data_IF_137364069487
#
_entry.id   IF_137364069487
#
_cell.length_a   1.000
_cell.length_b   1.000
_cell.length_c   1.000
_cell.angle_alpha   90.00
_cell.angle_beta   90.00
_cell.angle_gamma   90.00
#
_symmetry.space_group_name_H-M   'P 1'
#
loop_
_entity.id
_entity.type
_entity.pdbx_description
1 polymer ?
#
# COMPACT_ATOMS: atom_id res chain seq x y z
N UNK A 1 -8.22 15.22 3.77
CA UNK A 1 -8.00 13.96 4.34
C UNK A 1 -9.25 14.48 5.55
N UNK A 2 -9.13 16.06 6.37
CA UNK A 2 -10.47 16.22 7.28
C UNK A 2 -11.63 15.97 6.82
N UNK A 3 -11.86 16.12 5.55
CA UNK A 3 -13.55 15.75 5.37
C UNK A 3 -13.74 14.17 5.49
N UNK A 4 -12.87 12.91 4.89
CA UNK A 4 -13.27 11.85 4.70
C UNK A 4 -12.92 11.33 6.16
N UNK A 5 -12.36 11.87 7.36
CA UNK A 5 -12.18 11.64 8.80
C UNK A 5 -13.43 12.12 9.48
N UNK A 6 -14.33 12.95 8.77
CA UNK A 6 -15.35 13.04 9.45
C UNK A 6 -16.66 12.60 9.05
N UNK A 7 -16.79 12.01 7.51
CA UNK A 7 -17.74 11.09 7.26
C UNK A 7 -17.60 9.49 8.30
N UNK A 8 -18.97 8.83 8.26
CA UNK A 8 -19.34 8.10 9.00
C UNK A 8 -18.99 6.91 8.15
N UNK A 9 -19.23 6.64 7.05
CA UNK A 9 -18.88 5.72 6.06
C UNK A 9 -17.11 5.14 6.03
N UNK A 10 -16.20 5.77 6.52
CA UNK A 10 -15.12 6.05 6.30
C UNK A 10 -14.46 5.33 7.34
N UNK A 11 -15.31 4.45 9.00
CA UNK A 11 -14.96 3.65 9.70
C UNK A 11 -15.20 2.28 9.77
N UNK A 12 -15.60 1.84 8.19
CA UNK A 12 -15.86 0.79 8.02
C UNK A 12 -14.63 0.52 7.05
N UNK A 13 -13.97 1.56 6.45
CA UNK A 13 -12.22 1.09 5.67
C UNK A 13 -11.48 1.32 6.41
N UNK A 14 -10.21 1.01 5.82
CA UNK A 14 -8.67 1.03 6.35
C UNK A 14 -8.15 1.94 5.24
N UNK A 15 -7.43 2.98 5.93
CA UNK A 15 -6.09 3.76 4.57
C UNK A 15 -5.02 2.25 4.65
N UNK A 16 -4.50 2.45 3.45
CA UNK A 16 -3.03 1.59 3.25
C UNK A 16 -2.17 2.25 1.67
N UNK A 17 -1.90 1.34 1.33
CA UNK A 17 -0.72 1.87 0.21
C UNK A 17 0.72 3.03 0.28
N UNK A 18 1.11 3.86 -0.47
CA UNK A 18 2.02 4.44 -0.02
C UNK A 18 1.36 5.82 0.72
N UNK A 19 0.11 6.27 1.30
CA UNK A 19 0.21 7.44 2.22
C UNK A 19 -0.35 6.65 3.17
N UNK A 20 -0.28 5.68 3.62
CA UNK A 20 -0.80 4.76 4.45
C UNK A 20 0.52 4.89 5.48
N UNK A 21 1.45 4.56 4.68
CA UNK A 21 2.66 4.47 4.71
C UNK A 21 3.58 5.54 5.17
N UNK A 22 3.55 6.41 4.30
CA UNK A 22 4.15 8.24 4.25
C UNK A 22 3.59 8.66 5.63
N UNK A 23 2.17 8.50 6.17
CA UNK A 23 1.45 9.20 7.40
C UNK A 23 2.16 8.58 8.59
N UNK A 24 3.07 7.17 8.34
CA UNK A 24 3.83 6.48 9.66
C UNK A 24 5.29 6.83 9.45
N UNK A 25 5.92 6.82 8.24
CA UNK A 25 7.30 7.16 8.25
C UNK A 25 7.92 8.55 7.92
N UNK A 26 7.09 8.93 7.38
CA UNK A 26 7.39 10.20 6.66
C UNK A 26 8.05 10.30 5.53
N UNK A 27 8.76 9.44 5.10
CA UNK A 27 9.82 9.15 3.73
C UNK A 27 9.65 9.54 2.48
N UNK A 28 8.12 9.73 1.83
CA UNK A 28 8.23 10.32 0.78
C UNK A 28 6.60 11.34 0.66
N UNK A 29 6.41 12.32 0.26
CA UNK A 29 5.42 12.93 -0.37
C UNK A 29 4.30 11.36 -1.08
N UNK A 30 2.78 11.25 -0.32
CA UNK A 30 1.79 10.62 -1.48
C UNK A 30 0.54 11.23 -1.02
N UNK A 31 0.05 11.38 -2.13
CA UNK A 31 -1.82 12.48 -1.99
C UNK A 31 -2.86 11.40 -2.39
N UNK A 32 -2.16 10.31 -3.30
CA UNK A 32 -3.74 9.44 -3.18
C UNK A 32 -3.63 8.77 -1.79
N UNK A 33 -5.29 8.53 -2.08
CA UNK A 33 -6.10 7.84 -0.55
C UNK A 33 -6.28 6.51 -1.20
N UNK A 34 -5.70 5.07 -1.11
CA UNK A 34 -6.37 3.94 -0.99
C UNK A 34 -7.40 3.39 0.47
N UNK A 35 -7.96 3.18 0.34
CA UNK A 35 -8.78 2.99 1.18
C UNK A 35 -9.63 1.31 0.91
N UNK A 36 -9.13 0.34 1.82
CA UNK A 36 -9.57 -1.01 1.65
C UNK A 36 -10.88 -1.15 2.99
N UNK A 37 -11.76 -2.51 2.63
CA UNK A 37 -12.37 -3.39 2.95
C UNK A 37 -12.22 -4.97 2.97
N UNK A 38 -12.93 -5.67 3.88
CA UNK A 38 -12.24 -7.09 3.87
C UNK A 38 -13.39 -7.63 3.19
N UNK A 39 -14.61 -7.12 2.57
CA UNK A 39 -16.24 -7.40 2.49
C UNK A 39 -16.41 -6.69 1.08
N UNK A 40 -17.45 -7.80 0.39
CA UNK A 40 -18.16 -6.46 -0.09
C UNK A 40 -18.69 -6.00 0.02
N UNK A 41 -19.05 -4.36 -0.74
CA UNK A 41 -19.61 -3.54 0.01
C UNK A 41 -20.53 -2.95 -1.33
N UNK A 42 -21.46 -1.77 -1.18
CA UNK A 42 -22.31 -1.30 -1.65
C UNK A 42 -21.92 -0.28 -2.66
N UNK A 43 -21.28 -0.10 -3.92
CA UNK A 43 -20.22 1.32 -4.76
C UNK A 43 -21.28 2.48 -4.81
N UNK A 44 -22.81 2.10 -5.04
CA UNK A 44 -23.53 3.13 -5.18
C UNK A 44 -23.84 4.03 -3.74
N UNK A 45 -23.96 3.58 -2.49
CA UNK A 45 -24.09 3.66 -1.53
C UNK A 45 -23.21 5.02 -1.50
N UNK A 46 -21.86 4.33 -1.22
CA UNK A 46 -20.04 4.70 -1.12
C UNK A 46 -20.26 5.97 -2.14
N UNK A 47 -20.69 5.97 -3.39
CA UNK A 47 -20.69 6.99 -3.89
C UNK A 47 -21.56 8.16 -3.71
N UNK A 48 -22.77 7.80 -3.53
CA UNK A 48 -23.03 9.22 -2.79
C UNK A 48 -22.88 9.35 -1.44
N UNK A 49 -22.11 8.57 -0.85
CA UNK A 49 -21.53 9.49 0.25
C UNK A 49 -20.33 10.59 0.19
N UNK A 50 -19.51 9.86 -0.79
CA UNK A 50 -18.54 10.68 -1.30
C UNK A 50 -18.91 12.06 -2.38
N UNK A 51 -20.19 11.95 -2.88
CA UNK A 51 -20.61 12.81 -3.44
C UNK A 51 -20.87 13.90 -2.34
N UNK A 52 -21.78 13.82 -1.01
CA UNK A 52 -21.99 14.60 -0.60
C UNK A 52 -20.64 15.17 0.26
N UNK A 53 -19.05 15.01 0.41
CA UNK A 53 -18.48 15.49 0.84
C UNK A 53 -17.79 16.88 -0.14
N UNK A 54 -18.10 16.90 -1.42
CA UNK A 54 -17.72 17.84 -2.25
C UNK A 54 -17.55 17.05 -3.71
N UNK A 55 -16.91 17.44 -4.28
CA UNK A 55 -16.98 17.41 -5.85
C UNK A 55 -16.02 16.20 -6.19
N UNK A 56 -16.91 15.54 -6.83
CA UNK A 56 -16.57 13.90 -6.81
C UNK A 56 -16.48 13.62 -8.34
N UNK A 57 -15.27 13.19 -9.03
CA UNK A 57 -15.21 13.09 -10.51
C UNK A 57 -14.74 11.18 -10.06
N UNK A 58 -15.60 10.47 -10.86
CA UNK A 58 -15.96 8.87 -10.90
C UNK A 58 -15.63 9.02 -12.17
N UNK A 59 -13.59 7.98 -12.09
CA UNK A 59 -12.80 7.66 -13.21
C UNK A 59 -13.46 6.08 -13.38
N UNK A 60 -13.30 5.27 -12.59
CA UNK A 60 -14.04 3.80 -12.87
C UNK A 60 -14.84 3.46 -11.62
N UNK A 61 -15.62 2.58 -11.74
CA UNK A 61 -16.88 1.70 -10.66
C UNK A 61 -16.49 0.21 -11.45
N UNK A 62 -16.78 -0.58 -10.79
CA UNK A 62 -16.43 -2.26 -10.66
C UNK A 62 -16.95 -2.56 -9.40
N UNK A 63 -17.50 -3.84 -9.49
CA UNK A 63 -17.78 -4.82 -8.50
C UNK A 63 -16.89 -4.31 -7.14
N UNK A 64 -16.91 -3.80 -6.51
CA UNK A 64 -15.74 -3.55 -5.09
C UNK A 64 -14.72 -2.92 -5.41
N UNK A 65 -14.83 -1.99 -6.28
CA UNK A 65 -13.62 -0.92 -6.24
C UNK A 65 -14.43 0.50 -6.91
N UNK A 66 -14.42 1.28 -6.67
CA UNK A 66 -14.37 2.66 -6.58
C UNK A 66 -12.89 3.87 -7.14
N UNK A 67 -13.33 4.33 -8.05
CA UNK A 67 -11.55 5.15 -8.25
C UNK A 67 -12.57 6.35 -8.49
N UNK A 68 -11.79 7.28 -8.07
CA UNK A 68 -12.27 9.12 -8.74
C UNK A 68 -10.98 9.82 -8.14
N UNK A 69 -11.59 10.91 -8.44
CA UNK A 69 -11.00 12.41 -7.87
C UNK A 69 -12.07 13.30 -6.59
N UNK A 70 -12.08 13.30 -5.38
CA UNK A 70 -12.16 13.99 -5.08
C UNK A 70 -11.61 15.44 -4.52
N UNK A 71 -12.28 16.83 -4.92
CA UNK A 71 -11.66 17.76 -4.54
C UNK A 71 -10.00 18.10 -5.05
N UNK A 72 -9.56 17.64 -6.30
CA UNK A 72 -8.62 17.11 -7.04
C UNK A 72 -7.44 16.06 -5.74
N UNK A 73 -8.09 15.50 -5.44
CA UNK A 73 -7.25 14.69 -5.00
C UNK A 73 -7.78 12.79 -4.84
N UNK A 74 -7.34 12.24 -5.47
CA UNK A 74 -7.27 10.60 -5.99
C UNK A 74 -7.60 9.78 -4.83
N UNK A 75 -8.69 9.31 -4.85
CA UNK A 75 -9.27 8.57 -4.14
C UNK A 75 -9.75 7.18 -4.36
N UNK A 76 -9.26 6.03 -3.78
CA UNK A 76 -9.75 4.57 -4.36
C UNK A 76 -10.36 4.42 -2.70
N UNK A 77 -11.37 3.33 -3.13
CA UNK A 77 -12.12 2.19 -2.31
C UNK A 77 -12.36 0.98 -2.93
N UNK A 78 -11.80 -0.14 -2.31
CA UNK A 78 -11.09 -1.53 -2.95
C UNK A 78 -11.33 -2.33 -2.20
N UNK A 79 -12.42 -3.48 -2.56
CA UNK A 79 -12.86 -4.86 -1.59
C UNK A 79 -11.50 -5.31 -1.49
N UNK A 80 -10.92 -5.97 -0.30
CA UNK A 80 -10.01 -6.93 -0.51
C UNK A 80 -9.90 -7.35 0.73
N UNK A 81 -10.13 -8.99 0.06
CA UNK A 81 -10.52 -10.26 1.05
C UNK A 81 -9.30 -10.42 2.16
N UNK A 82 -8.51 -10.44 1.80
CA UNK A 82 -7.32 -10.41 3.01
C UNK A 82 -7.19 -9.50 4.34
N UNK A 83 -7.49 -10.10 5.40
CA UNK A 83 -7.52 -9.68 6.67
C UNK A 83 -6.29 -8.94 7.03
N UNK A 84 -6.62 -7.90 7.84
CA UNK A 84 -5.57 -7.04 8.52
C UNK A 84 -4.78 -8.04 9.48
N UNK A 85 -3.59 -7.96 10.23
CA UNK A 85 -3.05 -8.94 10.61
C UNK A 85 -2.56 -8.29 11.84
N UNK A 86 -2.36 -7.18 12.40
CA UNK A 86 -1.36 -6.47 13.32
C UNK A 86 -2.71 -5.32 13.60
N UNK A 87 -3.03 -4.85 14.34
CA UNK A 87 -3.60 -3.45 14.94
C UNK A 87 -3.07 -2.48 13.90
N UNK A 88 -4.34 -2.15 13.94
CA UNK A 88 -4.40 -0.97 13.64
C UNK A 88 -4.21 0.63 14.14
N UNK A 89 -3.44 1.69 13.54
CA UNK A 89 -3.26 2.69 13.67
C UNK A 89 -4.36 3.84 13.46
N UNK A 90 -5.03 4.63 14.66
CA UNK A 90 -5.80 5.65 14.10
C UNK A 90 -5.19 7.31 13.75
N UNK A 91 -5.86 7.72 13.47
CA UNK A 91 -5.86 9.17 12.96
C UNK A 91 -7.21 9.66 12.80
N UNK A 92 -7.62 10.10 13.89
CA UNK A 92 -9.22 10.60 14.00
C UNK A 92 -10.27 9.16 13.62
N UNK A 93 -11.03 9.46 12.91
CA UNK A 93 -11.57 8.20 12.34
C UNK A 93 -11.51 7.25 11.77
N UNK A 94 -10.18 7.22 11.20
CA UNK A 94 -9.46 6.82 10.12
C UNK A 94 -8.64 5.79 10.63
N UNK A 95 -8.58 5.04 9.98
CA UNK A 95 -8.28 3.16 10.78
C UNK A 95 -7.04 3.28 9.33
N UNK A 96 -5.44 2.98 9.92
CA UNK A 96 -4.54 3.10 9.16
C UNK A 96 -3.82 1.71 9.08
N UNK A 97 -3.35 0.93 8.21
CA UNK A 97 -3.20 -0.34 8.09
C UNK A 97 -1.83 -0.62 8.92
N UNK A 98 -0.85 -1.28 9.59
CA UNK A 98 0.11 -1.15 10.49
C UNK A 98 0.71 -1.22 8.84
N UNK A 99 2.48 -0.49 9.91
CA UNK A 99 3.49 -0.72 8.84
C UNK A 99 3.70 -2.17 7.80
N UNK A 100 3.79 -3.18 8.71
CA UNK A 100 3.99 -4.49 8.30
C UNK A 100 3.00 -4.94 7.48
N UNK A 101 1.73 -4.71 7.78
CA UNK A 101 0.46 -4.93 6.83
C UNK A 101 0.88 -4.29 5.23
N UNK A 102 1.36 -3.31 5.77
CA UNK A 102 1.81 -2.47 4.07
C UNK A 102 2.77 -2.88 3.44
N UNK A 103 3.71 -3.58 4.46
CA UNK A 103 4.75 -4.12 3.86
C UNK A 103 4.35 -5.32 2.90
N UNK A 104 3.66 -6.44 3.47
CA UNK A 104 3.29 -7.29 3.28
C UNK A 104 2.18 -7.27 1.43
N UNK A 105 1.31 -5.99 1.50
CA UNK A 105 0.99 -5.19 0.36
C UNK A 105 1.63 -4.87 -0.34
N UNK A 106 3.11 -4.64 -0.14
CA UNK A 106 4.23 -3.97 -1.25
C UNK A 106 4.98 -4.95 -1.95
N UNK A 107 5.28 -6.18 -1.03
CA UNK A 107 5.54 -7.48 -1.52
C UNK A 107 4.42 -8.07 -2.63
N UNK A 108 3.58 -8.62 -2.50
CA UNK A 108 2.46 -8.54 -3.75
C UNK A 108 2.35 -7.46 -4.85
N UNK A 109 2.63 -6.25 -4.60
CA UNK A 109 2.86 -5.26 -5.55
C UNK A 109 4.12 -5.50 -6.16
N UNK A 110 4.90 -5.39 -5.46
CA UNK A 110 6.29 -5.64 -6.34
C UNK A 110 6.26 -7.24 -7.07
N UNK A 111 5.66 -8.16 -6.49
CA UNK A 111 5.15 -8.95 -7.30
C UNK A 111 4.95 -9.28 -8.68
N UNK A 112 3.57 -8.55 -8.51
CA UNK A 112 2.75 -8.45 -9.79
C UNK A 112 3.08 -7.11 -11.08
N UNK A 113 3.75 -5.87 -10.46
CA UNK A 113 4.12 -4.51 -11.09
C UNK A 113 5.46 -4.07 -11.17
N UNK A 114 6.06 -4.47 -9.79
CA UNK A 114 7.40 -3.84 -9.67
C UNK A 114 7.55 -2.41 -10.29
N UNK A 115 7.00 -1.54 -9.78
CA UNK A 115 6.70 -0.17 -9.74
C UNK A 115 7.77 0.07 -8.44
N UNK A 116 8.43 1.27 -9.24
CA UNK A 116 9.96 2.07 -8.54
C UNK A 116 9.24 2.94 -6.87
N UNK A 117 8.28 3.09 -6.96
CA UNK A 117 7.51 3.62 -5.55
C UNK A 117 7.61 2.63 -4.58
N UNK A 118 7.14 1.43 -4.96
CA UNK A 118 7.27 0.09 -4.12
C UNK A 118 8.20 -0.39 -3.53
N UNK A 119 9.03 -0.69 -4.53
CA UNK A 119 10.37 -0.90 -4.02
C UNK A 119 11.20 -0.12 -2.83
N UNK A 120 11.01 1.60 -3.08
CA UNK A 120 11.53 2.39 -2.12
C UNK A 120 10.55 2.43 -1.13
N UNK A 121 9.15 2.18 -1.05
CA UNK A 121 8.26 2.12 0.19
C UNK A 121 8.88 1.05 0.90
N UNK A 122 9.38 -0.26 0.20
CA UNK A 122 9.67 -1.38 1.32
C UNK A 122 11.38 -1.23 1.41
N UNK A 123 12.03 -0.61 0.78
CA UNK A 123 12.92 -0.46 1.37
C UNK A 123 13.64 0.65 2.90
N UNK A 124 11.94 1.65 2.80
CA UNK A 124 12.42 2.26 3.81
C UNK A 124 11.97 1.58 4.96
N UNK A 125 10.73 0.33 5.16
CA UNK A 125 10.68 -0.66 5.79
C UNK A 125 11.25 -1.96 6.71
N UNK A 126 12.39 -2.03 5.63
CA UNK A 126 13.57 -2.65 5.68
C UNK A 126 14.57 -1.60 6.66
N UNK A 127 14.63 -1.00 7.03
CA UNK A 127 15.14 -0.18 7.75
C UNK A 127 14.54 -0.87 9.49
N UNK A 128 13.65 -0.94 9.29
CA UNK A 128 12.93 -0.79 10.87
C UNK A 128 13.18 -2.70 10.87
N UNK A 129 12.47 -3.50 9.77
CA UNK A 129 11.95 -5.10 10.01
C UNK A 129 13.14 -5.15 9.27
N UNK A 130 13.62 -6.93 9.33
CA UNK A 130 14.00 -8.05 8.21
C UNK A 130 12.72 -8.61 7.47
N UNK A 131 13.47 -8.62 6.07
CA UNK A 131 12.70 -9.18 5.48
C UNK A 131 12.03 -10.50 5.59
N UNK A 132 12.65 -11.51 6.77
CA UNK A 132 11.95 -12.54 7.13
C UNK A 132 10.75 -12.15 7.84
N UNK A 133 10.55 -11.02 8.29
CA UNK A 133 9.84 -10.86 9.57
C UNK A 133 8.65 -10.31 8.49
N UNK A 134 8.66 -9.68 7.65
CA UNK A 134 8.15 -9.34 6.27
C UNK A 134 7.49 -10.48 5.72
N UNK A 135 7.97 -11.05 5.16
CA UNK A 135 7.69 -12.17 4.82
C UNK A 135 6.79 -13.26 5.76
N UNK A 136 6.98 -13.46 6.65
CA UNK A 136 6.41 -14.06 7.81
C UNK A 136 4.87 -13.01 7.68
N UNK A 137 4.81 -12.14 7.86
CA UNK A 137 3.27 -10.91 7.88
C UNK A 137 2.96 -11.43 6.30
N UNK A 138 3.27 -11.86 5.00
CA UNK A 138 3.50 -11.94 3.66
C UNK A 138 2.15 -13.26 3.53
N UNK A 139 3.22 -14.23 4.13
CA UNK A 139 2.41 -15.60 4.57
C UNK A 139 1.02 -15.91 5.15
N UNK A 140 1.16 -15.11 6.18
CA UNK A 140 0.06 -14.72 7.11
C UNK A 140 -1.25 -14.19 5.97
N UNK A 141 -0.85 -13.73 5.57
CA UNK A 141 -1.94 -12.44 5.24
C UNK A 141 -2.64 -13.48 3.74
N UNK A 142 -1.47 -13.80 3.02
CA UNK A 142 -1.98 -14.43 1.57
C UNK A 142 -1.85 -16.12 1.93
N UNK A 143 -1.48 -16.40 2.55
CA UNK A 143 -1.62 -18.15 3.05
C UNK A 143 -0.35 -18.68 2.16
N UNK A 144 0.44 -19.66 2.69
CA UNK A 144 1.54 -20.17 2.19
C UNK A 144 1.26 -20.77 0.49
N UNK A 145 0.27 -21.04 -0.07
CA UNK A 145 -0.20 -21.61 -1.33
C UNK A 145 0.08 -20.52 -2.37
N UNK A 146 -0.06 -19.32 -1.71
CA UNK A 146 -0.13 -18.31 -2.68
C UNK A 146 1.58 -17.38 -2.67
N UNK A 147 2.08 -17.90 -1.83
CA UNK A 147 4.11 -17.41 -1.31
C UNK A 147 4.47 -18.40 -2.13
N UNK A 148 4.60 -18.21 -3.31
CA UNK A 148 5.59 -18.48 -4.35
C UNK A 148 7.10 -17.91 -4.24
N UNK A 149 7.74 -18.46 -2.99
CA UNK A 149 9.04 -18.11 -2.86
C UNK A 149 9.71 -17.64 -3.71
N UNK A 150 9.91 -18.74 -4.52
CA UNK A 150 11.13 -18.84 -5.89
C UNK A 150 10.60 -17.17 -6.77
N UNK A 151 9.35 -17.17 -6.91
CA UNK A 151 8.75 -16.28 -7.73
C UNK A 151 8.46 -14.47 -6.73
N UNK A 152 8.36 -14.42 -5.57
CA UNK A 152 8.98 -13.53 -4.76
C UNK A 152 10.88 -12.93 -4.35
N UNK A 153 11.64 -13.78 -4.77
CA UNK A 153 12.70 -13.89 -4.36
C UNK A 153 13.37 -12.95 -6.53
N UNK A 154 12.88 -13.43 -7.05
CA UNK A 154 13.39 -13.06 -8.65
C UNK A 154 12.70 -11.89 -8.41
N UNK A 155 10.86 -11.58 -8.28
CA UNK A 155 10.60 -9.98 -8.50
C UNK A 155 11.29 -9.23 -7.93
N UNK A 156 11.74 -9.35 -6.45
CA UNK A 156 12.36 -8.25 -5.80
C UNK A 156 14.07 -8.02 -5.76
N UNK A 157 14.53 -8.83 -6.84
CA UNK A 157 15.55 -9.04 -7.48
C UNK A 157 15.44 -7.94 -9.25
N UNK A 158 14.60 -7.86 -9.67
CA UNK A 158 13.79 -7.33 -10.80
C UNK A 158 13.86 -6.40 -11.40
N UNK A 159 14.58 -5.40 -11.51
CA UNK A 159 14.32 -3.64 -10.83
C UNK A 159 13.88 -3.20 -12.24
N UNK A 160 14.00 -3.97 -13.54
CA UNK A 160 14.03 -3.11 -14.97
C UNK A 160 12.67 -2.06 -15.49
N UNK A 161 11.62 -2.98 -15.24
CA UNK A 161 10.15 -2.26 -14.72
C UNK A 161 10.07 -0.44 -14.15
N UNK A 162 10.90 -0.92 -12.89
CA UNK A 162 11.06 0.69 -12.20
C UNK A 162 12.14 1.33 -12.83
N UNK A 163 13.35 1.15 -13.88
CA UNK A 163 14.11 1.83 -13.91
C UNK A 163 14.05 3.39 -14.74
N UNK A 164 13.08 3.30 -15.48
CA UNK A 164 12.51 4.62 -16.51
C UNK A 164 11.37 5.31 -15.59
N UNK A 165 10.90 4.88 -14.63
CA UNK A 165 10.43 5.28 -13.47
C UNK A 165 10.47 6.58 -12.81
N UNK A 166 10.07 7.71 -12.18
CA UNK A 166 10.65 8.60 -12.34
C UNK A 166 10.46 8.76 -10.62
N UNK A 167 11.40 9.49 -9.98
CA UNK A 167 11.73 9.12 -8.60
C UNK A 167 10.41 9.99 -8.18
N UNK A 168 9.80 9.18 -6.61
CA UNK A 168 8.85 10.12 -6.18
C UNK A 168 8.91 11.33 -5.08
N UNK A 169 8.76 12.12 -5.27
CA UNK A 169 9.01 13.29 -4.38
C UNK A 169 9.63 12.71 -2.87
N UNK A 170 10.64 12.25 -2.31
CA UNK A 170 11.10 12.38 -1.28
C UNK A 170 11.46 13.31 -0.52
N UNK A 171 11.14 12.95 0.98
CA UNK A 171 11.39 13.71 2.50
C UNK A 171 12.72 13.40 3.25
N UNK A 172 13.03 11.92 2.99
CA UNK A 172 14.37 11.89 3.57
C UNK A 172 15.06 11.30 1.90
N UNK A 173 16.11 12.15 1.73
CA UNK A 173 16.53 11.61 0.03
C UNK A 173 17.54 10.64 -0.03
N UNK A 174 17.18 9.52 -0.93
CA UNK A 174 17.96 8.16 -0.83
C UNK A 174 18.24 8.14 -2.98
N UNK A 175 19.34 7.60 -3.29
CA UNK A 175 19.59 7.38 -4.55
C UNK A 175 18.69 5.85 -4.84
N UNK A 176 18.45 6.09 -6.23
CA UNK A 176 17.66 4.28 -6.79
C UNK A 176 18.36 3.15 -6.56
N UNK A 177 20.36 3.76 -6.73
CA UNK A 177 21.27 2.51 -7.10
C UNK A 177 21.07 1.98 -5.18
N UNK A 178 21.27 2.78 -4.02
CA UNK A 178 21.24 2.43 -3.04
C UNK A 178 20.04 1.65 -2.52
N UNK A 179 18.98 2.17 -3.34
CA UNK A 179 17.36 1.30 -2.58
C UNK A 179 17.86 -0.26 -3.12
N UNK A 180 18.18 -0.28 -4.62
CA UNK A 180 18.49 -1.42 -4.93
C UNK A 180 19.31 -2.45 -4.76
N UNK A 181 20.83 -2.08 -4.74
CA UNK A 181 21.56 -2.62 -3.70
C UNK A 181 21.69 -3.53 -2.07
N UNK A 182 20.57 -2.63 -1.22
CA UNK A 182 20.16 -2.82 -0.18
C UNK A 182 18.93 -3.95 -0.32
N UNK A 183 18.14 -3.54 -1.13
CA UNK A 183 16.93 -4.89 -1.07
C UNK A 183 18.02 -6.35 -1.52
N UNK A 184 18.94 -5.81 -2.48
CA UNK A 184 19.51 -7.17 -2.72
C UNK A 184 20.38 -7.82 -2.04
N UNK A 185 21.14 -6.87 -1.13
CA UNK A 185 21.80 -7.56 0.30
C UNK A 185 20.62 -7.90 1.40
N UNK A 186 19.51 -7.66 1.49
CA UNK A 186 18.55 -7.73 2.32
C UNK A 186 17.95 -9.51 1.71
N UNK A 187 17.97 -9.66 0.38
CA UNK A 187 17.48 -11.02 0.16
C UNK A 187 18.53 -12.00 0.19
N UNK A 188 19.77 -11.74 0.18
CA UNK A 188 21.11 -12.95 0.18
C UNK A 188 20.80 -12.75 1.63
N UNK A 189 20.29 -11.78 2.69
CA UNK A 189 20.70 -12.17 4.14
C UNK A 189 19.08 -12.84 4.64
N UNK A 190 18.29 -12.94 3.94
CA UNK A 190 17.22 -13.70 4.18
C UNK A 190 17.13 -15.31 3.81
N UNK A 191 16.00 -15.72 4.93
CA UNK A 191 15.90 -17.36 4.74
C UNK A 191 15.23 -17.58 3.01
N UNK A 192 15.57 -16.79 2.27
CA UNK A 192 14.98 -17.30 0.75
C UNK A 192 16.09 -17.73 -0.03
N UNK A 193 17.27 -17.66 0.68
CA UNK A 193 18.51 -18.04 0.20
C UNK A 193 19.14 -18.67 0.60
#
# INVERSE_FOLDING_TARGET
>A
FELLSNADFISDFYLAGGTGLALQIGHRQSIDFDFFIPYDFDTSQIIQSILSLGHFELQNEEKNTINGILNHVRISFLGYKYSVINPFIYHRKIKIAHELDIAAMKLSAISGRGNKKDFIDLYFILKKYSLDTILRCYETKYGKSLSNEYHLIKSLLYFEDAEEQAMPKMIEKIEWERVKADIVKKVKESRLL
#
